data_IF_823687973309
#
_entry.id   IF_823687973309
#
_cell.length_a   1.000
_cell.length_b   1.000
_cell.length_c   1.000
_cell.angle_alpha   90.00
_cell.angle_beta   90.00
_cell.angle_gamma   90.00
#
_symmetry.space_group_name_H-M   'P 1'
#
loop_
_entity.id
_entity.type
_entity.pdbx_description
1 polymer ?
#
# COMPACT_ATOMS: atom_id res chain seq x y z
N UNK A 1 -40.71 -20.30 32.74
CA UNK A 1 -41.14 -20.93 34.09
C UNK A 1 -39.41 -21.13 34.87
N UNK A 2 -39.28 -20.25 36.00
CA UNK A 2 -38.29 -21.05 37.25
C UNK A 2 -36.75 -20.55 36.73
N UNK A 3 -35.96 -19.60 38.15
CA UNK A 3 -35.83 -19.14 38.59
C UNK A 3 -34.93 -18.76 39.24
N UNK A 4 -34.69 -17.65 39.85
CA UNK A 4 -34.35 -16.78 40.03
C UNK A 4 -32.85 -17.74 41.33
N UNK A 5 -31.87 -17.68 41.81
CA UNK A 5 -31.21 -17.42 43.45
C UNK A 5 -30.07 -16.03 43.09
N UNK A 6 -30.38 -15.09 43.57
CA UNK A 6 -28.85 -14.00 44.52
C UNK A 6 -28.58 -15.11 45.46
N UNK A 7 -27.17 -14.80 45.58
CA UNK A 7 -26.37 -14.67 47.15
C UNK A 7 -25.84 -13.37 46.79
N UNK A 8 -25.61 -12.79 47.64
CA UNK A 8 -25.34 -11.84 48.38
C UNK A 8 -24.56 -12.46 49.45
N UNK A 9 -22.97 -11.69 50.24
CA UNK A 9 -22.65 -11.53 51.26
C UNK A 9 -21.35 -11.47 51.46
N UNK A 10 -20.39 -10.76 52.14
CA UNK A 10 -20.98 -9.37 53.26
C UNK A 10 -19.03 -9.42 52.92
N UNK A 11 -18.46 -7.74 53.29
CA UNK A 11 -17.51 -6.69 53.77
C UNK A 11 -16.94 -7.55 54.73
N UNK A 12 -15.90 -7.63 55.11
CA UNK A 12 -14.71 -7.31 56.09
C UNK A 12 -13.73 -6.16 55.76
N UNK A 13 -14.14 -5.55 56.51
CA UNK A 13 -12.67 -4.24 57.23
C UNK A 13 -11.82 -4.50 57.99
N UNK A 14 -10.65 -4.23 57.93
CA UNK A 14 -10.04 -4.03 58.55
C UNK A 14 -8.66 -3.14 58.40
N UNK A 15 -8.72 -2.15 59.29
CA UNK A 15 -8.17 -1.14 59.26
C UNK A 15 -6.76 -1.34 59.79
N UNK A 16 -5.48 -0.99 59.58
CA UNK A 16 -4.66 -0.57 60.67
C UNK A 16 -3.46 0.39 59.83
N UNK A 17 -3.40 1.51 61.49
CA UNK A 17 -2.66 2.61 60.72
C UNK A 17 -1.31 2.02 62.24
N UNK A 18 -0.14 2.58 61.24
CA UNK A 18 0.79 3.01 61.89
C UNK A 18 1.84 4.36 61.03
N UNK A 19 2.13 4.92 61.88
CA UNK A 19 2.77 6.65 61.68
C UNK A 19 4.30 6.65 61.42
N UNK A 20 4.30 7.48 60.50
CA UNK A 20 5.00 8.76 60.43
C UNK A 20 6.69 8.31 60.82
N UNK A 21 7.82 8.76 60.22
CA UNK A 21 8.78 9.72 60.60
C UNK A 21 9.18 9.89 59.40
N UNK A 22 9.46 11.38 58.64
CA UNK A 22 10.00 11.92 57.99
C UNK A 22 11.46 12.11 58.09
N UNK A 23 12.64 12.32 56.96
CA UNK A 23 13.46 13.06 56.96
C UNK A 23 13.52 14.05 55.39
N UNK A 24 14.02 15.13 55.72
CA UNK A 24 13.48 16.32 55.08
C UNK A 24 14.46 16.56 53.44
N UNK A 25 14.68 16.34 52.43
CA UNK A 25 14.87 17.73 51.56
C UNK A 25 16.50 17.35 50.83
N UNK A 26 16.42 17.21 50.12
CA UNK A 26 17.63 18.47 48.88
C UNK A 26 17.06 18.33 47.24
N UNK A 27 16.32 19.63 46.96
CA UNK A 27 16.00 19.47 45.71
C UNK A 27 17.49 19.05 44.55
N UNK A 28 16.98 18.40 43.71
CA UNK A 28 17.38 18.26 42.63
C UNK A 28 17.15 18.55 41.44
N UNK A 29 17.08 19.67 40.40
CA UNK A 29 16.40 19.37 39.24
C UNK A 29 16.60 18.26 37.94
N UNK A 30 15.88 18.15 37.67
CA UNK A 30 15.88 17.08 36.31
C UNK A 30 16.82 17.10 35.19
N UNK A 31 17.99 17.45 35.20
CA UNK A 31 18.94 17.46 34.44
C UNK A 31 18.71 16.55 33.33
N UNK A 32 18.22 16.53 32.17
CA UNK A 32 18.09 15.68 30.92
C UNK A 32 19.60 15.40 30.51
N UNK A 33 19.79 13.82 31.74
CA UNK A 33 20.74 13.10 30.71
C UNK A 33 20.38 12.32 29.53
N UNK A 34 21.14 12.98 28.59
CA UNK A 34 21.13 12.48 27.28
C UNK A 34 22.07 10.87 27.51
N UNK A 35 21.71 10.07 28.34
CA UNK A 35 22.28 8.96 28.35
C UNK A 35 22.15 8.65 27.24
N UNK A 36 23.51 8.38 26.15
CA UNK A 36 24.31 7.13 25.18
C UNK A 36 24.07 6.18 25.72
N UNK A 37 23.24 5.14 25.49
CA UNK A 37 22.58 3.81 26.05
C UNK A 37 23.78 2.55 25.39
N UNK A 38 25.09 3.21 24.87
CA UNK A 38 26.08 2.51 24.48
C UNK A 38 26.27 1.63 25.25
N UNK A 39 25.96 0.49 24.99
CA UNK A 39 26.56 -0.64 25.53
C UNK A 39 26.24 -1.66 26.37
N UNK A 40 24.20 -1.19 26.66
CA UNK A 40 23.16 -2.31 26.87
C UNK A 40 22.58 -3.33 26.00
N UNK A 41 22.25 -4.74 26.48
CA UNK A 41 20.81 -5.03 25.71
C UNK A 41 20.00 -4.72 25.22
N UNK A 42 19.17 -4.39 24.15
CA UNK A 42 18.34 -3.71 23.78
C UNK A 42 16.97 -4.78 23.05
N UNK A 43 16.22 -4.78 23.85
CA UNK A 43 14.76 -6.06 22.71
C UNK A 43 13.89 -5.04 22.11
N UNK A 44 14.11 -4.55 20.68
CA UNK A 44 12.55 -4.19 20.21
C UNK A 44 11.89 -5.09 19.68
N UNK A 45 10.49 -4.50 19.49
CA UNK A 45 9.24 -5.92 18.97
C UNK A 45 9.22 -5.12 18.05
N UNK A 46 9.04 -6.00 16.87
CA UNK A 46 8.72 -5.50 15.57
C UNK A 46 7.42 -6.23 14.92
N UNK A 47 6.36 -5.56 14.54
CA UNK A 47 5.09 -6.30 13.85
C UNK A 47 4.86 -6.03 12.65
N UNK A 48 4.69 -6.83 11.70
CA UNK A 48 4.47 -6.71 10.07
C UNK A 48 3.39 -7.74 10.06
N UNK A 49 2.96 -7.71 8.80
CA UNK A 49 1.32 -8.40 8.09
C UNK A 49 2.03 -9.44 6.99
N UNK A 50 2.79 -9.36 7.00
CA UNK A 50 3.80 -10.79 5.98
C UNK A 50 3.36 -11.93 6.57
N UNK A 51 2.91 -13.16 5.86
CA UNK A 51 2.40 -14.49 6.08
C UNK A 51 2.96 -15.53 5.64
N UNK A 52 3.63 -15.40 4.54
CA UNK A 52 4.27 -16.20 3.75
C UNK A 52 5.31 -16.57 4.43
N UNK A 53 6.17 -18.09 3.68
CA UNK A 53 6.68 -18.70 4.08
C UNK A 53 8.32 -17.78 3.84
N UNK A 54 8.37 -17.63 2.29
CA UNK A 54 9.35 -16.85 1.76
C UNK A 54 9.43 -15.47 2.26
N UNK A 55 8.20 -14.75 2.51
CA UNK A 55 8.59 -13.28 3.17
C UNK A 55 9.00 -13.29 4.59
N UNK A 56 8.38 -14.45 5.63
CA UNK A 56 9.13 -14.73 6.76
C UNK A 56 10.25 -15.08 7.04
N UNK A 57 10.70 -16.01 5.75
CA UNK A 57 12.38 -15.86 5.98
C UNK A 57 13.06 -15.00 5.38
N UNK A 58 12.68 -14.09 4.43
CA UNK A 58 13.41 -12.80 3.92
C UNK A 58 13.36 -11.99 5.17
N UNK A 59 12.28 -11.33 6.18
CA UNK A 59 12.32 -10.79 7.43
C UNK A 59 13.51 -11.13 8.23
N UNK A 60 13.36 -12.64 8.54
CA UNK A 60 14.56 -13.33 9.28
C UNK A 60 15.71 -12.77 8.95
N UNK A 61 16.23 -13.12 7.74
CA UNK A 61 17.87 -12.98 7.41
C UNK A 61 17.83 -11.59 7.33
N UNK A 62 17.17 -10.51 7.22
CA UNK A 62 17.14 -9.04 7.17
C UNK A 62 17.36 -9.09 8.85
N UNK A 63 16.74 -9.62 9.84
CA UNK A 63 16.64 -9.34 11.18
C UNK A 63 18.42 -9.55 12.07
N UNK A 64 18.52 -10.96 11.13
CA UNK A 64 19.75 -11.79 11.63
C UNK A 64 20.86 -10.70 10.85
N UNK A 65 20.57 -10.43 9.99
CA UNK A 65 21.70 -9.65 9.42
C UNK A 65 22.27 -8.14 9.96
N UNK A 66 20.56 -7.90 10.24
CA UNK A 66 20.71 -6.40 11.24
C UNK A 66 21.69 -6.65 12.93
N UNK A 67 21.31 -7.70 13.38
CA UNK A 67 21.98 -7.93 15.18
C UNK A 67 23.26 -7.93 14.81
N UNK A 68 23.73 -8.87 13.56
CA UNK A 68 25.42 -8.98 13.18
C UNK A 68 25.80 -7.55 13.36
N UNK A 69 25.41 -6.62 12.83
CA UNK A 69 25.69 -5.22 12.77
C UNK A 69 25.68 -4.49 14.27
N UNK A 70 24.41 -4.91 15.26
CA UNK A 70 24.46 -4.33 16.40
C UNK A 70 24.40 -5.29 17.05
N UNK A 71 25.26 -6.13 17.67
CA UNK A 71 24.77 -6.96 18.24
C UNK A 71 24.18 -6.98 20.01
N UNK A 72 24.21 -5.59 20.41
CA UNK A 72 23.07 -5.03 21.15
C UNK A 72 21.72 -4.84 20.92
N UNK A 73 21.14 -5.25 19.92
CA UNK A 73 20.02 -4.87 19.64
C UNK A 73 19.23 -6.64 19.08
N UNK A 74 18.30 -6.65 19.86
CA UNK A 74 17.60 -7.84 19.55
C UNK A 74 16.57 -7.64 18.85
N UNK A 75 15.92 -8.11 17.86
CA UNK A 75 14.70 -7.70 16.87
C UNK A 75 13.50 -8.70 17.64
N UNK A 76 12.57 -8.46 18.47
CA UNK A 76 11.90 -9.88 18.71
C UNK A 76 10.40 -9.41 17.15
N UNK A 77 10.27 -10.88 16.60
CA UNK A 77 9.36 -10.03 15.38
C UNK A 77 8.44 -10.80 15.06
N UNK A 78 6.94 -10.40 15.24
CA UNK A 78 5.59 -10.90 15.09
C UNK A 78 5.02 -10.52 13.79
N UNK A 79 4.87 -11.49 12.97
CA UNK A 79 3.87 -11.91 11.91
C UNK A 79 2.96 -11.95 11.98
N UNK A 80 2.04 -11.50 11.23
CA UNK A 80 0.87 -12.11 10.58
C UNK A 80 -0.17 -10.99 11.31
N UNK A 81 0.17 -9.92 11.46
CA UNK A 81 -0.62 -9.07 11.97
C UNK A 81 -1.51 -8.01 11.05
N UNK A 82 -2.72 -8.05 11.24
CA UNK A 82 -3.44 -6.67 10.40
C UNK A 82 -3.39 -5.45 11.09
N UNK A 83 -3.75 -4.49 9.90
CA UNK A 83 -3.30 -3.08 9.96
C UNK A 83 -4.45 -2.81 11.35
N UNK A 84 -5.43 -3.33 11.24
CA UNK A 84 -6.34 -2.95 12.30
C UNK A 84 -5.66 -3.19 13.55
N UNK A 85 -5.26 -4.40 13.84
CA UNK A 85 -4.56 -4.86 15.11
C UNK A 85 -3.79 -3.97 15.64
N UNK A 86 -2.40 -3.64 14.74
CA UNK A 86 -1.72 -2.44 14.71
C UNK A 86 -2.04 -1.24 15.19
N UNK A 87 -2.87 -0.80 14.53
CA UNK A 87 -3.78 0.74 15.09
C UNK A 87 -3.89 0.75 16.45
N UNK A 88 -5.20 -0.78 16.85
CA UNK A 88 -5.00 -0.38 18.27
C UNK A 88 -4.31 -0.88 18.91
N UNK A 89 -3.23 -1.49 19.35
CA UNK A 89 -1.66 -1.25 19.74
C UNK A 89 -1.26 -0.46 19.79
N UNK A 90 -0.93 0.82 19.19
CA UNK A 90 -0.08 1.64 18.83
C UNK A 90 -0.94 2.97 19.94
N UNK A 91 -2.21 2.79 19.36
CA UNK A 91 -3.35 3.92 20.26
C UNK A 91 -3.31 3.42 21.26
N UNK A 92 -3.10 2.32 22.17
CA UNK A 92 -3.05 1.57 23.26
C UNK A 92 -1.75 1.80 24.12
N UNK A 93 -1.09 1.85 23.19
CA UNK A 93 0.34 1.95 23.93
C UNK A 93 0.82 1.10 24.84
N UNK A 94 1.99 1.67 26.31
CA UNK A 94 1.83 0.45 27.10
C UNK A 94 3.17 -0.56 26.81
N UNK A 95 3.48 -1.58 27.64
CA UNK A 95 4.34 -2.90 27.43
C UNK A 95 3.98 -3.68 26.51
N UNK A 96 3.16 -4.00 26.50
CA UNK A 96 2.43 -4.89 25.26
C UNK A 96 2.49 -4.10 23.39
N UNK A 97 2.75 -3.06 23.02
CA UNK A 97 2.58 -2.16 22.38
C UNK A 97 4.09 -2.70 21.54
N UNK A 98 4.01 -3.09 19.99
CA UNK A 98 4.88 -3.03 19.40
C UNK A 98 6.34 -1.54 19.47
N UNK A 99 7.23 -1.75 19.32
CA UNK A 99 8.14 -0.90 19.04
C UNK A 99 8.18 -0.07 17.30
N UNK A 100 8.32 -1.37 16.60
CA UNK A 100 8.42 -0.58 15.14
C UNK A 100 7.22 -1.31 14.72
N UNK A 101 6.88 -1.35 13.20
CA UNK A 101 5.12 -1.71 13.12
C UNK A 101 5.71 -1.22 11.60
N UNK A 102 5.38 -2.12 10.23
CA UNK A 102 5.44 -2.15 9.17
C UNK A 102 3.97 -2.01 8.42
N UNK A 103 3.16 -1.45 7.96
CA UNK A 103 1.80 -1.69 7.06
C UNK A 103 1.80 -1.45 5.47
N UNK A 104 1.04 -2.44 4.91
CA UNK A 104 0.85 -2.43 3.57
C UNK A 104 0.23 -1.30 3.08
N UNK A 105 -0.88 -0.80 4.29
CA UNK A 105 -1.55 0.24 3.87
C UNK A 105 -0.79 1.72 3.80
N UNK A 106 -0.37 2.61 2.92
CA UNK A 106 0.27 3.51 2.52
C UNK A 106 -0.96 4.85 3.37
N UNK A 107 -1.98 4.64 2.70
CA UNK A 107 -2.89 5.20 3.34
C UNK A 107 -2.71 5.86 4.72
N UNK A 108 -2.54 4.57 5.61
CA UNK A 108 -2.70 4.61 6.88
C UNK A 108 -1.28 6.00 7.63
N UNK A 109 -0.33 6.24 6.42
CA UNK A 109 0.38 7.55 7.65
C UNK A 109 0.08 8.47 7.55
N UNK A 110 -1.59 9.11 6.72
CA UNK A 110 -2.29 10.36 7.23
C UNK A 110 -2.49 10.44 8.51
N UNK A 111 -3.11 9.33 8.72
CA UNK A 111 -4.30 8.40 10.12
C UNK A 111 -3.25 8.47 11.15
N UNK A 112 -1.68 7.78 11.30
CA UNK A 112 -1.47 7.47 12.29
C UNK A 112 0.14 8.93 12.46
N UNK A 113 0.40 9.73 11.59
CA UNK A 113 0.88 10.59 11.89
C UNK A 113 0.13 11.88 12.19
N UNK A 114 -1.07 12.06 11.94
CA UNK A 114 -1.98 13.29 12.74
C UNK A 114 -2.10 12.66 14.34
N UNK A 115 -2.26 11.83 14.47
CA UNK A 115 -2.67 11.02 15.78
C UNK A 115 -1.40 10.75 17.00
N UNK A 116 -0.70 11.15 15.81
CA UNK A 116 1.04 11.09 16.96
C UNK A 116 1.02 9.60 17.50
N UNK A 117 0.29 8.39 16.83
CA UNK A 117 0.93 7.70 17.60
C UNK A 117 2.36 6.91 16.58
N UNK A 118 2.34 7.54 15.35
CA UNK A 118 4.63 7.68 15.14
C UNK A 118 4.83 8.67 15.15
N UNK A 119 6.57 8.46 15.64
CA UNK A 119 7.18 9.18 16.02
C UNK A 119 7.49 10.34 14.75
N UNK A 120 7.69 11.25 14.70
CA UNK A 120 8.59 12.03 13.71
C UNK A 120 9.87 12.13 13.40
N UNK A 121 9.98 11.24 12.45
CA UNK A 121 11.26 10.72 12.04
C UNK A 121 12.14 11.92 11.74
N UNK A 122 11.81 12.81 11.07
CA UNK A 122 12.31 14.06 10.85
C UNK A 122 14.08 14.90 11.91
N UNK A 123 13.67 14.41 13.09
CA UNK A 123 15.09 14.91 13.75
C UNK A 123 15.82 13.71 13.89
N UNK A 124 16.12 12.52 13.55
CA UNK A 124 17.19 11.38 13.38
C UNK A 124 17.11 11.17 11.82
N UNK A 125 16.63 11.80 10.74
CA UNK A 125 17.10 11.69 9.53
C UNK A 125 18.07 12.81 9.63
N UNK A 126 17.79 13.80 9.68
CA UNK A 126 18.49 15.18 9.91
C UNK A 126 20.30 14.62 10.83
N UNK A 127 19.63 14.19 12.06
CA UNK A 127 20.94 13.44 12.52
C UNK A 127 21.68 12.42 12.18
N UNK A 128 21.11 11.62 11.29
CA UNK A 128 22.42 11.05 10.36
C UNK A 128 22.56 11.58 8.88
N UNK A 129 22.15 12.77 8.64
CA UNK A 129 22.40 13.44 7.18
C UNK A 129 21.79 12.66 6.42
N UNK A 130 20.88 12.11 6.64
CA UNK A 130 20.20 11.34 5.47
C UNK A 130 18.66 12.38 4.99
N UNK A 131 19.11 12.71 3.48
CA UNK A 131 18.00 13.60 2.70
C UNK A 131 16.59 12.61 2.30
N UNK A 132 15.55 12.63 2.52
CA UNK A 132 15.03 11.71 2.44
C UNK A 132 14.76 11.92 0.43
N UNK A 133 14.39 13.10 0.10
CA UNK A 133 14.27 13.49 -1.32
C UNK A 133 15.68 12.82 -2.07
N UNK A 134 16.96 12.93 -1.72
CA UNK A 134 17.76 12.31 -2.24
C UNK A 134 18.03 10.39 -2.51
N UNK A 135 17.08 9.96 -1.26
CA UNK A 135 16.96 9.08 -0.51
C UNK A 135 15.82 7.66 -1.43
N UNK A 136 14.66 8.19 -1.52
CA UNK A 136 13.63 7.85 -1.76
C UNK A 136 13.24 8.51 -3.56
N UNK A 137 12.68 7.77 -4.41
CA UNK A 137 11.63 8.45 -5.32
C UNK A 137 10.77 8.95 -4.78
N UNK A 138 10.25 9.92 -5.44
CA UNK A 138 9.13 10.68 -5.42
C UNK A 138 7.85 10.60 -5.04
N UNK A 139 6.99 9.70 -5.49
CA UNK A 139 6.13 8.63 -5.23
C UNK A 139 6.00 8.33 -4.09
N UNK A 140 7.12 7.10 -3.34
CA UNK A 140 7.11 6.30 -2.13
C UNK A 140 7.75 7.57 -1.26
N UNK A 141 8.28 8.56 -1.22
CA UNK A 141 8.41 9.60 -0.54
C UNK A 141 7.08 10.03 -0.01
N UNK A 142 6.17 10.49 -0.80
CA UNK A 142 4.98 11.16 -0.77
C UNK A 142 4.09 10.18 0.36
N UNK A 143 3.80 8.99 -0.52
CA UNK A 143 2.93 8.30 0.13
C UNK A 143 3.26 7.88 1.70
N UNK A 144 4.54 7.92 1.88
CA UNK A 144 5.43 7.92 3.66
C UNK A 144 5.55 9.01 4.33
N UNK A 145 4.89 10.08 4.11
CA UNK A 145 4.44 11.60 5.07
C UNK A 145 3.44 12.23 5.12
N UNK A 146 2.96 13.15 5.83
CA UNK A 146 1.87 13.79 5.98
C UNK A 146 1.89 15.04 6.44
N UNK A 147 1.57 16.27 5.54
CA UNK A 147 2.30 17.67 5.64
C UNK A 147 3.91 17.82 6.31
N UNK A 148 4.10 16.90 5.97
CA UNK A 148 5.74 17.72 6.06
C UNK A 148 5.82 16.50 7.28
N UNK A 149 5.97 15.77 8.34
CA UNK A 149 6.10 15.28 8.93
C UNK A 149 6.10 14.03 8.42
N UNK A 150 7.71 13.11 8.35
CA UNK A 150 7.82 11.63 8.01
C UNK A 150 8.00 11.17 9.38
N UNK A 151 6.63 10.36 9.40
CA UNK A 151 6.19 9.53 10.35
C UNK A 151 6.56 8.13 10.06
N UNK A 152 6.38 7.93 9.13
CA UNK A 152 7.26 6.52 8.55
C UNK A 152 8.25 7.02 7.67
N UNK A 153 9.03 5.65 6.54
CA UNK A 153 9.57 5.32 5.71
C UNK A 153 9.31 4.13 4.96
N UNK A 154 9.45 4.28 3.41
CA UNK A 154 8.93 3.44 2.36
C UNK A 154 10.24 2.36 2.62
N UNK A 155 9.85 1.58 2.99
CA UNK A 155 9.93 -0.23 2.82
C UNK A 155 10.39 -0.94 2.14
N UNK A 156 9.30 -0.94 1.10
CA UNK A 156 9.17 -1.97 -0.08
C UNK A 156 8.24 -1.12 -0.73
N UNK A 157 8.18 -1.01 -2.13
CA UNK A 157 7.62 -0.27 -3.21
C UNK A 157 6.88 -1.05 -3.85
N UNK A 158 5.43 -0.93 -4.21
CA UNK A 158 5.10 -1.82 -5.47
C UNK A 158 4.52 -0.81 -6.57
N UNK A 159 4.21 -1.61 -7.59
CA UNK A 159 4.22 -0.65 -8.92
C UNK A 159 3.16 -1.56 -9.81
N UNK A 160 2.08 -0.77 -10.12
CA UNK A 160 1.27 -1.65 -10.89
C UNK A 160 1.43 -1.54 -12.55
N UNK A 161 1.27 -2.54 -13.30
CA UNK A 161 1.73 -2.46 -14.98
C UNK A 161 0.85 -3.69 -15.41
N UNK A 162 0.87 -3.49 -16.62
CA UNK A 162 0.21 -4.41 -17.72
C UNK A 162 0.51 -5.80 -17.94
N UNK A 163 0.15 -6.68 -17.51
CA UNK A 163 0.21 -8.14 -17.99
C UNK A 163 -0.62 -8.37 -18.79
N UNK A 164 -0.05 -8.63 -20.29
CA UNK A 164 -0.35 -9.39 -20.94
C UNK A 164 0.20 -10.90 -21.86
N UNK A 165 -0.92 -11.20 -22.63
CA UNK A 165 -1.04 -12.54 -22.73
C UNK A 165 -0.52 -12.86 -24.59
N UNK A 166 0.90 -13.31 -24.81
CA UNK A 166 1.93 -12.79 -26.00
C UNK A 166 1.14 -13.87 -26.90
N UNK A 167 0.72 -15.02 -26.32
CA UNK A 167 -0.35 -15.82 -27.28
C UNK A 167 -1.06 -15.53 -27.70
N UNK A 168 -2.21 -14.71 -26.87
CA UNK A 168 -3.13 -14.62 -27.47
C UNK A 168 -3.22 -13.08 -28.67
N UNK A 169 -2.18 -12.22 -27.99
CA UNK A 169 -1.73 -11.10 -28.96
C UNK A 169 -1.58 -11.94 -30.14
N UNK A 170 -0.79 -12.48 -30.32
CA UNK A 170 -0.53 -13.10 -31.26
C UNK A 170 -1.49 -13.96 -32.56
N UNK A 171 -2.41 -14.89 -32.07
CA UNK A 171 -3.44 -15.07 -32.43
C UNK A 171 -4.66 -14.24 -33.03
N UNK A 172 -4.40 -13.35 -32.55
CA UNK A 172 -5.65 -11.71 -32.56
C UNK A 172 -5.02 -10.98 -33.67
N UNK A 173 -3.50 -11.09 -34.11
CA UNK A 173 -2.55 -9.91 -35.13
C UNK A 173 -2.51 -8.91 -34.21
N UNK A 174 -1.69 -8.94 -33.02
CA UNK A 174 -1.91 -7.69 -32.22
C UNK A 174 -0.29 -8.07 -31.88
N UNK A 175 1.08 -7.00 -32.36
CA UNK A 175 2.06 -6.98 -32.29
C UNK A 175 2.78 -6.54 -31.33
N UNK A 176 2.29 -5.64 -30.62
CA UNK A 176 3.17 -4.26 -29.53
C UNK A 176 1.53 -4.68 -28.19
N UNK A 177 2.06 -4.63 -26.94
CA UNK A 177 1.24 -3.54 -26.04
C UNK A 177 0.70 -2.71 -26.05
N UNK A 178 -0.33 -1.99 -26.25
CA UNK A 178 -1.18 -0.69 -26.18
C UNK A 178 -0.72 0.48 -24.86
N UNK A 179 -0.72 1.37 -25.81
CA UNK A 179 0.36 2.49 -24.77
C UNK A 179 -0.71 3.63 -24.59
N UNK A 180 -1.87 3.69 -25.06
CA UNK A 180 -2.94 4.93 -25.07
C UNK A 180 -4.27 4.40 -24.62
N UNK A 181 -4.83 4.75 -23.88
CA UNK A 181 -6.43 4.26 -23.63
C UNK A 181 -7.42 3.51 -25.04
N UNK A 182 -7.11 4.13 -25.95
CA UNK A 182 -8.10 3.82 -26.94
C UNK A 182 -7.05 2.88 -27.73
N UNK A 183 -5.91 2.49 -27.76
CA UNK A 183 -5.66 1.40 -28.33
C UNK A 183 -5.57 0.04 -27.43
N UNK A 184 -5.61 -0.18 -26.27
CA UNK A 184 -6.05 -0.43 -25.30
C UNK A 184 -7.02 -1.08 -24.77
N UNK A 185 -8.32 -0.57 -25.38
CA UNK A 185 -10.08 -0.26 -24.98
C UNK A 185 -9.93 -1.07 -26.78
N UNK A 186 -9.29 -0.91 -28.03
CA UNK A 186 -9.35 -1.63 -29.28
C UNK A 186 -8.73 -3.33 -28.90
N UNK A 187 -8.00 -2.94 -28.05
CA UNK A 187 -7.00 -4.49 -27.98
C UNK A 187 -8.09 -5.44 -27.15
N UNK A 188 -8.47 -4.80 -25.98
CA UNK A 188 -9.45 -5.17 -25.36
C UNK A 188 -10.73 -5.99 -26.16
N UNK A 189 -11.28 -5.57 -26.66
CA UNK A 189 -12.48 -6.06 -27.44
C UNK A 189 -11.86 -7.04 -28.45
N UNK A 190 -10.96 -6.91 -29.49
CA UNK A 190 -10.46 -7.36 -30.30
C UNK A 190 -10.30 -9.25 -29.74
N UNK A 191 -8.99 -9.14 -28.26
CA UNK A 191 -8.77 -9.93 -27.79
C UNK A 191 -9.79 -10.49 -27.15
N UNK A 192 -11.42 -10.50 -26.98
CA UNK A 192 -12.04 -10.87 -26.55
C UNK A 192 -12.67 -11.61 -27.47
N UNK A 193 -13.40 -13.17 -26.68
CA UNK A 193 -14.08 -13.98 -27.54
C UNK A 193 -15.19 -14.71 -26.61
N UNK A 194 -15.86 -14.48 -26.98
CA UNK A 194 -17.69 -14.68 -26.33
C UNK A 194 -17.68 -16.22 -26.75
N UNK A 195 -18.67 -16.61 -25.50
CA UNK A 195 -19.35 -18.05 -25.72
C UNK A 195 -20.45 -17.91 -24.94
N UNK A 196 -21.52 -18.23 -25.65
CA UNK A 196 -22.67 -17.92 -24.70
C UNK A 196 -23.38 -16.63 -24.46
N UNK A 197 -23.40 -17.22 -22.85
CA UNK A 197 -23.38 -15.38 -22.02
C UNK A 197 -22.48 -15.40 -21.44
N UNK A 198 -21.26 -16.18 -21.64
CA UNK A 198 -20.13 -15.57 -20.91
C UNK A 198 -19.14 -15.13 -22.02
N UNK A 199 -17.71 -15.87 -21.74
CA UNK A 199 -17.05 -15.70 -23.03
C UNK A 199 -15.99 -16.93 -22.08
N UNK A 200 -15.27 -17.43 -23.48
CA UNK A 200 -13.94 -18.08 -23.66
C UNK A 200 -12.89 -17.64 -23.28
N UNK A 201 -12.73 -16.12 -23.53
CA UNK A 201 -11.68 -15.54 -22.70
C UNK A 201 -12.30 -14.26 -23.27
N UNK A 202 -11.81 -13.03 -21.68
CA UNK A 202 -12.29 -11.87 -22.14
C UNK A 202 -10.96 -11.31 -22.49
N UNK A 203 -11.02 -9.68 -23.31
CA UNK A 203 -9.60 -9.13 -23.02
C UNK A 203 -9.22 -8.42 -22.16
N UNK A 204 -9.91 -7.68 -21.27
CA UNK A 204 -9.54 -7.04 -19.63
C UNK A 204 -11.05 -6.82 -19.17
N UNK A 205 -11.04 -7.31 -17.73
CA UNK A 205 -12.15 -7.17 -17.12
C UNK A 205 -11.90 -5.68 -16.15
N UNK A 206 -12.91 -5.14 -17.20
CA UNK A 206 -12.58 -3.75 -16.62
C UNK A 206 -13.46 -2.61 -15.41
N UNK A 207 -14.22 -3.60 -14.57
CA UNK A 207 -15.13 -3.37 -13.37
C UNK A 207 -14.12 -3.03 -12.08
N UNK A 208 -14.43 -2.09 -11.28
CA UNK A 208 -13.44 -1.83 -10.42
C UNK A 208 -14.20 -2.99 -9.12
N UNK A 209 -14.64 -4.37 -9.38
CA UNK A 209 -14.60 -5.25 -8.30
C UNK A 209 -13.36 -6.44 -8.96
N UNK A 210 -12.92 -5.90 -10.33
CA UNK A 210 -11.59 -6.81 -10.62
C UNK A 210 -10.87 -6.50 -9.65
N UNK A 211 -9.64 -7.70 -10.06
CA UNK A 211 -8.18 -7.78 -9.08
C UNK A 211 -7.66 -6.30 -9.68
N UNK A 212 -7.07 -5.52 -8.44
CA UNK A 212 -6.20 -4.41 -9.21
C UNK A 212 -6.68 -3.53 -9.93
N UNK A 213 -7.73 -3.34 -9.83
CA UNK A 213 -8.47 -2.54 -10.92
C UNK A 213 -9.39 -1.31 -10.63
N UNK A 214 -9.15 -0.71 -8.94
CA UNK A 214 -9.76 0.50 -8.01
C UNK A 214 -9.60 1.46 -9.11
N UNK A 215 -10.74 2.63 -8.70
CA UNK A 215 -10.30 3.79 -9.39
C UNK A 215 -8.88 4.39 -9.30
N UNK A 216 -8.17 4.24 -7.94
CA UNK A 216 -6.83 5.01 -7.81
C UNK A 216 -6.05 4.58 -8.62
N UNK A 217 -5.83 3.13 -9.11
CA UNK A 217 -4.90 2.74 -10.35
C UNK A 217 -5.45 3.47 -11.92
N UNK A 218 -6.76 3.55 -12.29
CA UNK A 218 -6.94 4.06 -13.52
C UNK A 218 -6.58 5.73 -13.38
N UNK A 219 -6.66 6.53 -11.99
CA UNK A 219 -6.65 8.08 -12.09
C UNK A 219 -5.56 8.47 -11.40
N UNK A 220 -4.37 7.24 -11.35
CA UNK A 220 -2.70 7.35 -11.26
C UNK A 220 -2.19 7.79 -13.02
N UNK A 221 -2.81 6.74 -13.88
CA UNK A 221 -2.71 7.14 -14.95
C UNK A 221 -3.57 8.17 -16.06
N UNK A 222 -4.91 8.36 -15.35
CA UNK A 222 -5.08 10.11 -15.61
C UNK A 222 -4.54 11.13 -15.62
N UNK A 223 -3.30 11.12 -13.72
CA UNK A 223 -2.69 12.33 -13.45
C UNK A 223 -3.72 12.56 -12.59
N UNK A 224 -4.75 12.40 -12.69
CA UNK A 224 -5.65 13.09 -11.77
C UNK A 224 -5.61 13.76 -10.19
N UNK A 225 -6.08 14.56 -9.78
CA UNK A 225 -5.73 15.32 -8.41
C UNK A 225 -7.04 14.68 -7.77
N UNK A 226 -6.68 15.06 -6.31
CA UNK A 226 -8.08 14.37 -5.42
C UNK A 226 -7.89 16.01 -4.62
N UNK A 227 -7.05 16.34 -4.44
CA UNK A 227 -7.58 17.84 -3.44
C UNK A 227 -7.19 19.07 -4.04
N UNK A 228 -7.73 19.63 -3.58
CA UNK A 228 -6.88 21.16 -4.17
C UNK A 228 -6.19 22.08 -2.95
N UNK A 229 -5.65 23.14 -3.75
CA UNK A 229 -4.77 23.41 -2.51
C UNK A 229 -5.43 24.25 -1.04
N UNK A 230 -6.51 24.52 -1.49
CA UNK A 230 -7.15 24.71 -0.30
C UNK A 230 -7.67 23.41 0.44
N UNK A 231 -6.94 22.23 0.63
CA UNK A 231 -7.19 20.93 1.08
C UNK A 231 -8.82 19.87 0.91
N UNK A 232 -9.38 20.72 0.04
CA UNK A 232 -10.52 20.02 -0.38
C UNK A 232 -10.38 19.24 -1.11
N UNK A 233 -11.91 18.56 -1.54
CA UNK A 233 -11.67 17.13 -2.67
C UNK A 233 -11.93 18.09 -3.98
N UNK A 234 -11.64 18.00 -4.90
CA UNK A 234 -11.41 18.19 -6.47
C UNK A 234 -12.11 17.33 -7.52
N UNK A 235 -11.96 16.07 -6.86
CA UNK A 235 -12.77 15.17 -7.94
C UNK A 235 -14.19 15.75 -8.62
N UNK A 236 -14.68 16.17 -8.30
CA UNK A 236 -15.71 17.03 -9.20
C UNK A 236 -15.92 18.10 -10.23
N UNK A 237 -14.20 18.93 -10.01
CA UNK A 237 -14.11 19.50 -11.00
C UNK A 237 -12.29 19.47 -11.69
N UNK A 238 -11.88 17.92 -11.25
CA UNK A 238 -10.73 17.34 -11.86
C UNK A 238 -11.61 16.89 -13.05
N UNK A 239 -11.22 17.38 -14.46
CA UNK A 239 -11.92 16.79 -15.81
C UNK A 239 -11.15 15.58 -15.92
N UNK A 240 -10.06 15.16 -15.18
CA UNK A 240 -9.57 13.74 -15.66
C UNK A 240 -9.74 12.73 -14.79
N UNK A 241 -10.62 12.99 -14.00
CA UNK A 241 -11.32 11.99 -13.19
C UNK A 241 -13.08 11.73 -13.40
N UNK A 242 -13.63 12.70 -14.52
CA UNK A 242 -14.95 12.48 -15.34
C UNK A 242 -14.63 11.61 -16.45
N UNK A 243 -13.30 11.97 -17.27
CA UNK A 243 -12.51 10.93 -18.56
C UNK A 243 -12.45 10.00 -18.01
N UNK A 244 -12.27 9.48 -16.97
CA UNK A 244 -11.78 8.42 -16.65
C UNK A 244 -12.77 7.38 -15.94
N UNK A 245 -13.18 7.74 -15.47
CA UNK A 245 -15.11 7.23 -15.09
C UNK A 245 -15.51 7.01 -16.59
N UNK A 246 -15.63 7.35 -17.40
CA UNK A 246 -16.24 7.86 -19.05
C UNK A 246 -15.87 6.75 -19.64
N UNK A 247 -14.57 7.07 -19.81
CA UNK A 247 -13.75 5.53 -20.78
C UNK A 247 -13.84 4.32 -19.96
N UNK A 248 -13.94 4.03 -18.73
CA UNK A 248 -14.21 2.61 -18.25
C UNK A 248 -15.59 2.14 -18.63
N UNK A 249 -16.67 2.98 -18.02
CA UNK A 249 -18.05 2.74 -18.54
C UNK A 249 -17.86 2.02 -19.70
N UNK A 250 -17.55 3.02 -21.26
CA UNK A 250 -17.54 3.00 -22.14
C UNK A 250 -17.15 1.53 -22.70
N UNK A 251 -15.63 0.96 -22.00
CA UNK A 251 -15.23 -0.17 -22.17
C UNK A 251 -16.60 -1.34 -21.44
N UNK A 252 -16.70 -1.00 -20.51
CA UNK A 252 -17.76 -2.02 -19.77
C UNK A 252 -18.66 -2.37 -21.33
N UNK A 253 -19.52 -0.96 -21.62
CA UNK A 253 -20.25 -1.46 -22.66
C UNK A 253 -19.93 -2.26 -23.90
N UNK A 254 -18.18 -1.91 -24.55
CA UNK A 254 -17.92 -2.29 -25.45
C UNK A 254 -17.53 -3.77 -25.19
N UNK A 255 -16.87 -3.67 -24.44
CA UNK A 255 -16.96 -5.57 -23.71
C UNK A 255 -18.44 -6.29 -23.23
N UNK A 256 -19.98 -6.05 -23.30
CA UNK A 256 -20.71 -6.34 -23.29
C UNK A 256 -21.73 -6.69 -22.43
N UNK A 257 -21.35 -5.08 -21.24
CA UNK A 257 -22.42 -5.05 -20.62
C UNK A 257 -21.86 -5.33 -19.14
N UNK A 258 -22.03 -4.44 -18.11
CA UNK A 258 -21.52 -4.76 -17.00
C UNK A 258 -22.53 -6.03 -16.02
N UNK A 259 -23.21 -6.31 -16.70
CA UNK A 259 -24.06 -7.78 -15.71
C UNK A 259 -23.44 -9.25 -16.22
N UNK A 260 -22.73 -8.77 -18.05
CA UNK A 260 -22.68 -9.91 -18.13
C UNK A 260 -21.21 -10.25 -17.81
N UNK A 261 -20.55 -9.32 -17.86
CA UNK A 261 -19.17 -9.03 -17.01
C UNK A 261 -18.96 -9.85 -15.58
N UNK A 262 -19.78 -9.05 -14.69
CA UNK A 262 -20.03 -9.55 -13.27
C UNK A 262 -20.46 -10.93 -13.08
N UNK A 263 -21.11 -11.33 -13.87
CA UNK A 263 -21.79 -13.20 -14.03
C UNK A 263 -19.97 -13.54 -14.10
N UNK A 264 -19.73 -13.42 -15.17
CA UNK A 264 -18.13 -14.01 -15.42
C UNK A 264 -17.35 -13.78 -14.70
N UNK A 265 -16.70 -12.52 -14.35
CA UNK A 265 -15.83 -12.52 -12.85
C UNK A 265 -16.70 -13.14 -11.52
N UNK A 266 -17.64 -13.36 -11.42
CA UNK A 266 -18.15 -14.19 -10.08
C UNK A 266 -17.34 -15.89 -10.29
N UNK A 267 -16.83 -16.06 -11.33
CA UNK A 267 -16.36 -18.13 -11.75
C UNK A 267 -15.06 -17.55 -11.29
N UNK A 268 -14.46 -16.22 -11.33
CA UNK A 268 -12.72 -16.62 -10.77
C UNK A 268 -12.55 -16.43 -9.70
N UNK A 269 -11.39 -17.30 -9.74
CA UNK A 269 -10.65 -17.71 -8.77
C UNK A 269 -9.66 -16.62 -7.79
N UNK A 270 -9.33 -16.85 -6.66
CA UNK A 270 -8.88 -16.22 -5.84
C UNK A 270 -7.56 -15.12 -6.53
N UNK A 271 -7.34 -14.05 -6.05
CA UNK A 271 -6.05 -13.66 -6.63
C UNK A 271 -4.84 -13.97 -6.60
N UNK A 272 -4.69 -14.48 -5.36
CA UNK A 272 -2.87 -15.30 -5.14
C UNK A 272 -3.45 -16.61 -5.24
N UNK A 273 -3.96 -17.03 -6.27
CA UNK A 273 -3.96 -18.75 -6.57
C UNK A 273 -3.25 -18.93 -7.70
N UNK A 274 -3.21 -20.54 -8.16
CA UNK A 274 -2.97 -20.97 -9.75
C UNK A 274 -4.65 -20.72 -10.60
N UNK A 275 -5.65 -20.47 -9.94
CA UNK A 275 -6.81 -20.00 -10.84
C UNK A 275 -7.36 -18.63 -10.81
N UNK A 276 -6.17 -17.80 -10.45
CA UNK A 276 -6.48 -16.06 -11.25
C UNK A 276 -7.03 -16.61 -12.75
N UNK A 277 -7.58 -15.13 -13.09
CA UNK A 277 -8.47 -15.33 -14.13
C UNK A 277 -6.86 -14.96 -15.87
N UNK A 278 -5.94 -14.48 -15.15
CA UNK A 278 -5.18 -13.86 -16.13
C UNK A 278 -4.35 -15.69 -15.95
N UNK A 279 -4.00 -16.17 -15.38
CA UNK A 279 -3.05 -17.18 -14.67
C UNK A 279 -3.71 -18.35 -15.76
N UNK A 280 -5.33 -18.83 -15.59
CA UNK A 280 -6.07 -19.63 -16.25
C UNK A 280 -6.16 -19.39 -17.97
N UNK A 281 -5.82 -17.95 -18.25
CA UNK A 281 -6.20 -17.55 -19.96
C UNK A 281 -7.68 -17.13 -19.85
N UNK A 282 -8.32 -16.80 -18.87
CA UNK A 282 -9.66 -16.74 -18.63
C UNK A 282 -9.82 -14.81 -19.45
N UNK A 283 -9.00 -14.38 -18.93
CA UNK A 283 -8.20 -12.41 -18.96
C UNK A 283 -7.06 -13.00 -20.34
N UNK A 284 -6.96 -12.19 -21.00
CA UNK A 284 -5.78 -11.93 -21.38
C UNK A 284 -5.25 -10.73 -21.68
N UNK A 285 -5.61 -9.62 -21.15
CA UNK A 285 -4.80 -8.93 -19.89
C UNK A 285 -5.32 -8.72 -18.57
N UNK A 286 -4.34 -7.82 -17.91
CA UNK A 286 -4.35 -7.53 -16.91
C UNK A 286 -3.70 -6.74 -16.23
N UNK A 287 -4.22 -5.63 -15.35
CA UNK A 287 -3.73 -4.77 -14.20
C UNK A 287 -2.89 -5.49 -13.20
N UNK A 288 -1.67 -5.70 -12.76
CA UNK A 288 -1.19 -6.66 -11.57
C UNK A 288 0.05 -5.59 -11.16
N UNK A 289 0.36 -6.09 -9.73
CA UNK A 289 1.65 -5.70 -9.36
C UNK A 289 2.72 -6.71 -9.80
N UNK A 290 4.13 -6.35 -9.61
CA UNK A 290 5.18 -6.56 -9.65
C UNK A 290 5.00 -7.86 -9.13
N UNK A 291 4.96 -8.11 -8.09
CA UNK A 291 4.31 -9.74 -7.62
C UNK A 291 3.65 -11.02 -8.25
N UNK A 292 3.04 -10.68 -9.31
CA UNK A 292 2.51 -11.32 -9.98
C UNK A 292 3.48 -12.48 -10.62
N UNK A 293 4.46 -11.47 -11.11
CA UNK A 293 5.78 -12.00 -11.97
C UNK A 293 6.05 -13.26 -11.45
N UNK A 294 6.26 -13.07 -9.79
CA UNK A 294 6.71 -14.89 -9.02
C UNK A 294 5.54 -16.03 -9.26
N UNK A 295 4.35 -15.11 -8.98
CA UNK A 295 3.43 -16.03 -9.12
C UNK A 295 3.45 -16.88 -10.43
N UNK A 296 3.31 -16.15 -11.42
CA UNK A 296 3.41 -16.82 -13.01
C UNK A 296 4.69 -17.66 -13.38
N UNK A 297 5.64 -17.50 -12.43
CA UNK A 297 6.67 -17.88 -13.08
C UNK A 297 6.80 -19.30 -11.87
N UNK A 298 5.76 -19.15 -10.58
CA UNK A 298 5.95 -20.82 -10.12
C UNK A 298 4.84 -21.70 -10.29
N UNK A 299 3.53 -20.89 -11.29
CA UNK A 299 2.36 -21.33 -11.57
C UNK A 299 2.94 -22.33 -12.87
N UNK A 300 3.52 -21.87 -13.84
CA UNK A 300 4.22 -22.57 -14.82
C UNK A 300 2.83 -22.30 -15.91
N UNK A 301 2.38 -21.15 -15.99
CA UNK A 301 1.54 -20.39 -16.96
C UNK A 301 1.38 -21.17 -18.20
N UNK A 302 0.47 -22.28 -18.74
CA UNK A 302 0.74 -23.06 -20.08
C UNK A 302 1.14 -21.73 -21.49
N UNK A 303 0.66 -20.21 -21.47
CA UNK A 303 1.26 -19.57 -23.10
C UNK A 303 2.39 -18.33 -22.19
N UNK A 304 2.73 -18.06 -23.39
CA UNK A 304 3.89 -16.84 -23.54
C UNK A 304 3.20 -15.48 -23.00
N UNK A 305 3.36 -14.72 -21.97
CA UNK A 305 3.33 -13.27 -21.24
C UNK A 305 4.27 -12.56 -21.11
N UNK A 306 3.81 -11.37 -20.93
CA UNK A 306 4.87 -10.25 -21.22
C UNK A 306 4.38 -9.04 -20.16
N UNK A 307 5.29 -7.89 -19.66
CA UNK A 307 4.88 -6.91 -18.96
C UNK A 307 4.71 -5.55 -19.89
N UNK A 308 4.26 -4.64 -19.68
CA UNK A 308 4.28 -3.00 -20.20
C UNK A 308 3.68 -2.50 -19.14
N UNK A 309 4.13 -0.98 -19.14
CA UNK A 309 3.29 0.22 -18.34
C UNK A 309 1.93 0.63 -18.91
N UNK A 310 1.34 0.29 -17.96
CA UNK A 310 -0.39 0.68 -18.04
C UNK A 310 -0.75 1.68 -18.97
N UNK A 311 -1.64 1.66 -19.90
CA UNK A 311 -1.91 2.88 -20.90
C UNK A 311 -2.09 4.07 -20.35
N UNK A 312 -1.77 4.87 -21.21
CA UNK A 312 -2.21 6.77 -20.50
C UNK A 312 -3.44 7.70 -22.00
N UNK A 313 -3.70 8.44 -21.22
CA UNK A 313 -5.08 8.73 -21.98
C UNK A 313 -4.13 9.23 -23.33
N UNK A 314 -4.48 9.02 -24.61
CA UNK A 314 -4.16 9.08 -25.97
C UNK A 314 -3.66 10.79 -25.90
N UNK A 315 -4.48 11.54 -25.29
CA UNK A 315 -3.80 13.18 -25.80
C UNK A 315 -2.56 13.49 -24.56
N UNK A 316 -2.20 12.20 -23.32
CA UNK A 316 -0.88 12.55 -22.82
C UNK A 316 0.19 11.07 -22.92
N UNK A 317 -0.06 10.86 -24.53
CA UNK A 317 1.01 10.13 -25.30
C UNK A 317 2.21 9.73 -24.69
N UNK A 318 2.46 10.98 -24.19
CA UNK A 318 4.11 11.61 -23.78
C UNK A 318 4.60 10.56 -22.76
N UNK A 319 3.43 10.65 -21.70
CA UNK A 319 3.81 10.57 -20.29
C UNK A 319 3.93 8.73 -20.15
N UNK A 320 3.49 8.00 -21.62
CA UNK A 320 3.98 6.71 -21.42
C UNK A 320 4.93 6.21 -20.72
N UNK A 321 5.00 5.16 -19.64
CA UNK A 321 5.71 4.61 -19.15
C UNK A 321 5.40 5.01 -17.20
N UNK A 322 5.04 5.66 -17.02
CA UNK A 322 4.47 6.18 -15.80
C UNK A 322 3.46 4.95 -15.30
N UNK A 323 3.56 5.00 -14.11
CA UNK A 323 2.22 3.74 -13.13
C UNK A 323 1.89 4.93 -11.79
N UNK A 324 0.82 3.97 -11.57
CA UNK A 324 0.35 4.22 -10.18
C UNK A 324 1.61 3.15 -9.11
N UNK A 325 1.98 3.78 -7.95
CA UNK A 325 2.36 3.54 -6.86
C UNK A 325 1.82 3.17 -5.51
N UNK A 326 2.23 2.07 -4.80
CA UNK A 326 2.21 2.13 -3.34
C UNK A 326 3.56 1.58 -2.85
N UNK A 327 2.89 0.67 -1.39
CA UNK A 327 4.15 -0.05 -0.82
C UNK A 327 3.62 -0.61 0.49
N UNK A 328 5.02 -0.89 1.20
CA UNK A 328 4.99 -1.00 2.38
C UNK A 328 5.43 0.02 3.11
N UNK A 329 5.60 0.64 4.24
CA UNK A 329 5.43 2.01 5.18
C UNK A 329 6.35 1.04 6.53
N UNK A 330 7.18 1.50 6.71
CA UNK A 330 7.50 1.33 8.65
C UNK A 330 7.50 2.67 9.23
N UNK A 331 7.03 2.41 10.32
CA UNK A 331 7.26 3.41 11.42
C UNK A 331 7.62 3.16 12.83
N UNK A 332 7.62 4.00 13.82
CA UNK A 332 8.32 4.05 15.14
C UNK A 332 7.12 3.89 15.84
N UNK A 333 6.73 3.61 17.13
CA UNK A 333 6.11 3.60 17.74
C UNK A 333 6.17 4.66 18.48
N UNK A 334 5.09 5.75 18.81
CA UNK A 334 6.10 6.96 19.47
C UNK A 334 6.29 6.70 21.15
N UNK A 335 4.92 5.67 21.46
CA UNK A 335 4.89 4.95 22.67
C UNK A 335 6.29 4.70 23.71
N UNK A 336 6.96 4.45 22.30
CA UNK A 336 8.43 3.17 22.74
C UNK A 336 9.33 4.27 23.51
N UNK A 337 9.78 3.20 24.60
CA UNK A 337 10.47 3.83 25.45
C UNK A 337 12.76 3.84 24.51
N UNK A 338 11.97 3.10 23.38
CA UNK A 338 13.83 2.51 22.74
C UNK A 338 13.59 3.06 21.13
N UNK A 339 13.36 4.04 21.48
CA UNK A 339 13.37 5.04 20.06
C UNK A 339 14.52 5.29 19.29
N UNK A 340 15.93 4.77 20.03
CA UNK A 340 17.14 4.77 19.72
C UNK A 340 17.41 3.25 18.99
N UNK A 341 17.01 1.93 19.47
CA UNK A 341 17.37 0.83 18.64
C UNK A 341 16.10 0.83 17.48
N UNK A 342 15.09 1.33 18.00
CA UNK A 342 13.99 1.16 17.13
C UNK A 342 14.42 1.96 15.38
N UNK A 343 14.91 3.23 15.72
CA UNK A 343 15.64 3.97 14.71
C UNK A 343 16.48 2.62 14.23
N UNK A 344 17.99 3.21 14.62
CA UNK A 344 19.01 1.95 13.91
C UNK A 344 18.49 0.63 13.17
N UNK A 345 17.14 0.05 13.53
CA UNK A 345 16.65 -0.96 12.85
C UNK A 345 15.78 -0.10 11.67
N UNK A 346 14.78 0.63 11.89
CA UNK A 346 14.38 0.96 10.52
C UNK A 346 15.03 1.56 9.65
N UNK A 347 16.18 2.44 10.02
CA UNK A 347 16.99 3.17 9.29
C UNK A 347 17.88 1.28 8.53
N UNK A 348 18.14 0.44 8.58
CA UNK A 348 18.72 -0.57 8.57
C UNK A 348 18.13 -0.63 7.38
N UNK A 349 17.24 -1.46 7.64
CA UNK A 349 15.69 -1.83 6.79
C UNK A 349 15.64 -1.22 5.53
N UNK A 350 15.32 0.89 5.81
CA UNK A 350 15.09 1.33 4.83
C UNK A 350 16.11 2.14 3.70
N UNK A 351 17.49 2.55 4.45
CA UNK A 351 18.31 2.94 3.70
C UNK A 351 19.46 2.60 3.43
N UNK A 352 19.96 1.00 3.95
CA UNK A 352 20.94 0.48 3.84
C UNK A 352 20.81 -0.72 1.98
N UNK A 353 21.38 -0.27 1.41
CA UNK A 353 21.25 -0.71 0.18
C UNK A 353 21.11 -2.30 -0.21
N UNK A 354 22.27 -3.52 0.51
CA UNK A 354 22.07 -4.57 0.19
C UNK A 354 20.57 -5.30 0.95
N UNK A 355 20.90 -4.52 2.29
CA UNK A 355 19.38 -5.26 3.04
C UNK A 355 18.23 -5.07 2.28
N UNK A 356 18.05 -3.39 1.84
CA UNK A 356 16.59 -3.15 0.90
C UNK A 356 16.67 -4.42 -0.35
N UNK A 357 17.89 -4.52 -1.16
CA UNK A 357 18.12 -5.45 -2.23
C UNK A 357 17.82 -6.64 -1.86
N UNK A 358 18.11 -7.05 -0.75
CA UNK A 358 17.85 -8.43 -1.02
C UNK A 358 16.62 -8.92 0.12
N UNK A 359 15.91 -8.12 0.51
CA UNK A 359 14.57 -8.08 0.57
C UNK A 359 13.70 -8.08 -0.13
N UNK A 360 13.54 -7.25 -1.10
CA UNK A 360 12.94 -6.89 -2.30
C UNK A 360 13.20 -8.10 -3.12
N UNK A 361 14.27 -8.50 -3.32
CA UNK A 361 14.68 -9.22 -4.58
C UNK A 361 14.02 -11.27 -4.18
N UNK A 362 14.31 -11.44 -2.50
CA UNK A 362 13.62 -12.16 -1.71
C UNK A 362 11.59 -12.43 -1.79
N UNK A 363 10.86 -11.13 -1.81
CA UNK A 363 9.66 -11.18 -2.10
C UNK A 363 9.40 -10.61 -3.27
N UNK A 364 10.07 -10.71 -4.32
CA UNK A 364 9.68 -9.87 -5.41
C UNK A 364 9.00 -8.64 -5.65
N UNK A 365 9.49 -7.73 -4.63
CA UNK A 365 9.41 -6.46 -4.77
C UNK A 365 9.83 -5.25 -5.30
N UNK A 366 9.50 -4.23 -5.83
CA UNK A 366 10.83 -3.04 -5.58
C UNK A 366 11.23 -2.47 -4.83
N UNK A 367 12.57 -2.23 -4.84
CA UNK A 367 13.22 -1.75 -4.07
C UNK A 367 12.77 -0.32 -3.38
N UNK A 368 12.99 -0.04 -1.96
CA UNK A 368 12.43 1.45 -2.10
C UNK A 368 13.39 2.80 -2.26
N UNK A 369 14.70 2.24 -2.28
CA UNK A 369 15.26 3.48 -2.52
C UNK A 369 15.91 3.93 -4.03
N UNK A 370 16.35 4.99 -4.20
CA UNK A 370 17.02 5.26 -5.65
C UNK A 370 18.65 4.73 -5.53
N UNK A 371 19.21 4.50 -4.55
CA UNK A 371 20.53 3.69 -4.81
C UNK A 371 20.28 2.46 -5.34
N UNK A 372 19.05 1.41 -4.42
CA UNK A 372 18.96 0.07 -4.72
C UNK A 372 18.16 0.03 -5.67
N UNK A 373 17.15 0.59 -6.14
CA UNK A 373 16.76 0.39 -7.82
C UNK A 373 17.92 0.75 -8.96
N UNK A 374 18.88 1.06 -8.60
CA UNK A 374 20.15 1.55 -9.26
C UNK A 374 21.13 -0.03 -9.52
N UNK A 375 21.27 -0.67 -8.22
CA UNK A 375 21.67 -1.73 -7.60
C UNK A 375 21.78 -2.91 -9.03
N UNK A 376 23.03 -3.55 -9.41
CA UNK A 376 22.95 -4.14 -10.43
C UNK A 376 22.84 -6.08 -9.67
N UNK A 377 22.26 -5.76 -8.61
CA UNK A 377 21.70 -6.98 -7.54
C UNK A 377 20.69 -7.08 -7.56
N UNK A 378 19.29 -6.11 -8.05
CA UNK A 378 18.34 -6.10 -8.20
C UNK A 378 18.27 -7.26 -9.56
N UNK A 379 17.35 -8.26 -9.00
CA UNK A 379 16.74 -9.23 -10.06
C UNK A 379 15.93 -8.14 -11.60
N UNK A 380 16.47 -8.63 -12.38
CA UNK A 380 16.51 -7.96 -13.93
C UNK A 380 15.70 -8.63 -14.73
N UNK A 381 15.11 -9.80 -14.70
CA UNK A 381 14.51 -10.32 -16.14
C UNK A 381 13.63 -9.26 -16.50
N UNK A 382 13.23 -9.62 -17.89
CA UNK A 382 12.24 -8.41 -18.52
C UNK A 382 10.96 -8.06 -18.22
N UNK A 383 10.42 -9.23 -17.43
CA UNK A 383 8.61 -8.69 -16.96
C UNK A 383 9.34 -8.18 -15.46
N UNK A 384 10.43 -8.13 -15.08
CA UNK A 384 10.23 -7.44 -13.61
C UNK A 384 11.45 -5.81 -13.95
N UNK A 385 11.75 -6.09 -15.14
CA UNK A 385 12.27 -4.34 -15.09
C UNK A 385 10.94 -3.62 -15.60
N UNK A 386 9.70 -3.88 -15.83
CA UNK A 386 8.96 -2.96 -16.17
C UNK A 386 8.38 -2.10 -14.82
N UNK A 387 8.27 -3.22 -13.65
CA UNK A 387 7.98 -2.49 -12.62
C UNK A 387 9.12 -1.60 -12.27
N UNK A 388 10.04 -1.75 -11.86
CA UNK A 388 11.30 -1.19 -11.80
C UNK A 388 11.68 0.44 -12.77
N UNK A 389 11.28 0.27 -13.86
CA UNK A 389 11.18 1.53 -14.68
C UNK A 389 10.04 2.48 -14.29
N UNK A 390 8.86 1.93 -14.11
CA UNK A 390 7.56 2.28 -13.89
C UNK A 390 7.90 3.10 -12.03
N UNK A 391 8.73 2.78 -11.47
CA UNK A 391 9.44 3.18 -10.03
C UNK A 391 10.10 4.33 -10.19
N UNK A 392 11.04 4.11 -11.45
CA UNK A 392 11.86 5.09 -11.72
C UNK A 392 11.26 6.50 -12.27
N UNK A 393 10.15 5.86 -12.85
CA UNK A 393 9.87 7.80 -13.58
C UNK A 393 9.20 8.34 -12.94
N UNK A 394 9.27 9.53 -13.33
CA UNK A 394 9.17 11.06 -12.30
C UNK A 394 8.00 11.37 -12.44
N UNK A 395 6.99 10.62 -13.40
CA UNK A 395 5.95 11.08 -13.99
C UNK A 395 4.60 9.89 -12.98
N UNK A 396 5.12 8.93 -12.53
CA UNK A 396 4.72 7.68 -11.20
C UNK A 396 4.05 8.74 -10.45
N UNK A 397 2.63 8.22 -9.86
CA UNK A 397 2.07 8.94 -9.03
C UNK A 397 1.46 7.92 -7.81
N UNK A 398 0.97 8.66 -7.04
CA UNK A 398 0.23 7.92 -5.99
C UNK A 398 -0.63 8.33 -5.32
N UNK A 399 -1.70 7.90 -4.29
CA UNK A 399 -2.71 8.53 -3.31
C UNK A 399 -2.09 9.22 -2.40
N UNK A 400 -2.86 10.82 -2.36
CA UNK A 400 -2.24 11.57 -1.11
C UNK A 400 -3.01 10.82 0.01
N UNK A 401 -1.99 11.28 0.94
CA UNK A 401 -1.93 11.16 2.70
C UNK A 401 -3.30 11.53 2.80
N UNK A 402 -4.10 11.47 3.66
CA UNK A 402 -5.42 11.98 4.45
C UNK A 402 -5.62 11.72 5.92
N UNK A 403 -5.88 12.94 6.65
CA UNK A 403 -5.83 12.63 7.99
C UNK A 403 -6.91 11.57 8.26
N UNK A 404 -7.87 11.22 7.48
CA UNK A 404 -8.56 9.95 7.89
C UNK A 404 -8.26 8.83 6.89
N UNK A 405 -6.73 8.65 6.62
CA UNK A 405 -6.67 7.25 6.11
C UNK A 405 -7.30 7.52 4.71
N UNK A 406 -7.43 6.44 3.95
CA UNK A 406 -8.03 6.12 2.70
C UNK A 406 -9.73 6.16 2.50
N UNK A 407 -10.20 6.71 3.21
CA UNK A 407 -11.86 7.10 3.49
C UNK A 407 -12.28 7.85 2.26
N UNK A 408 -11.39 8.54 1.77
CA UNK A 408 -11.63 9.61 0.47
C UNK A 408 -11.70 8.53 -0.74
N UNK A 409 -10.65 7.00 -0.64
CA UNK A 409 -11.22 6.55 -1.83
C UNK A 409 -12.14 5.74 -1.78
N UNK A 410 -12.32 4.87 -0.60
CA UNK A 410 -13.25 4.46 -0.44
C UNK A 410 -15.28 4.79 -0.87
N UNK A 411 -15.17 6.00 -1.12
CA UNK A 411 -15.63 6.96 -1.30
C UNK A 411 -15.83 6.90 -2.44
N UNK A 412 -14.83 7.46 -3.56
CA UNK A 412 -14.80 7.39 -4.69
C UNK A 412 -15.03 5.93 -5.43
N UNK A 413 -14.20 4.54 -4.50
CA UNK A 413 -14.61 3.42 -4.84
C UNK A 413 -16.08 3.26 -4.81
N UNK A 414 -16.66 3.41 -3.84
CA UNK A 414 -18.39 3.20 -3.83
C UNK A 414 -19.36 3.64 -4.80
N UNK A 415 -18.91 5.17 -5.09
CA UNK A 415 -19.47 6.10 -6.21
C UNK A 415 -19.26 4.68 -7.36
N UNK A 416 -18.12 4.71 -7.60
CA UNK A 416 -17.47 3.66 -8.98
C UNK A 416 -18.03 2.76 -8.84
N UNK A 417 -18.58 2.01 -7.93
CA UNK A 417 -19.69 0.31 -8.22
C UNK A 417 -20.95 1.15 -8.26
N UNK A 418 -21.51 2.44 -8.10
CA UNK A 418 -23.24 2.65 -8.44
C UNK A 418 -23.11 3.22 -10.25
N UNK A 419 -21.94 3.85 -10.62
CA UNK A 419 -21.93 4.44 -11.64
C UNK A 419 -21.84 3.13 -12.59
N UNK A 420 -20.92 2.42 -12.70
CA UNK A 420 -20.06 1.35 -13.43
C UNK A 420 -21.71 0.83 -13.42
N UNK A 421 -22.20 -0.20 -12.98
CA UNK A 421 -23.30 -1.18 -12.79
C UNK A 421 -25.01 0.30 -13.19
N UNK A 422 -25.08 1.51 -13.69
CA UNK A 422 -25.97 1.98 -13.78
C UNK A 422 -26.49 2.68 -12.86
N UNK A 423 -26.61 2.10 -11.87
CA UNK A 423 -27.50 3.04 -10.34
C UNK A 423 -27.06 4.68 -10.29
N UNK A 424 -26.33 4.86 -10.24
CA UNK A 424 -26.11 6.31 -10.65
C UNK A 424 -25.79 6.60 -12.45
N UNK A 425 -26.96 7.74 -12.60
CA UNK A 425 -26.53 7.72 -13.89
C UNK A 425 -26.03 8.93 -14.60
N UNK A 426 -26.19 9.97 -13.85
CA UNK A 426 -25.03 11.51 -13.88
C UNK A 426 -24.44 11.71 -12.88
N UNK A 427 -23.13 11.47 -13.59
CA UNK A 427 -21.60 11.49 -13.50
C UNK A 427 -21.34 12.57 -12.62
N UNK A 428 -21.62 13.86 -12.81
CA UNK A 428 -21.25 15.22 -12.23
C UNK A 428 -22.38 15.62 -11.22
N UNK A 429 -23.52 14.91 -10.95
CA UNK A 429 -24.05 15.04 -9.49
C UNK A 429 -23.36 14.24 -8.72
N UNK A 430 -23.06 12.78 -9.23
CA UNK A 430 -22.53 12.09 -8.13
C UNK A 430 -21.14 12.39 -7.61
N UNK A 431 -20.23 12.84 -8.91
CA UNK A 431 -19.11 13.19 -8.78
C UNK A 431 -18.70 14.55 -7.28
N UNK A 432 -19.93 15.18 -8.19
CA UNK A 432 -20.09 16.74 -6.45
C UNK A 432 -20.76 16.38 -5.51
N UNK A 433 -21.40 15.30 -5.16
CA UNK A 433 -21.80 14.41 -4.17
C UNK A 433 -21.10 14.33 -2.96
N UNK A 434 -19.89 12.80 -4.12
CA UNK A 434 -18.76 12.27 -3.19
C UNK A 434 -17.83 12.97 -2.86
N UNK A 435 -17.50 14.17 -3.74
CA UNK A 435 -16.50 15.45 -3.11
C UNK A 435 -16.81 15.74 -1.73
N UNK A 436 -18.34 16.33 -1.52
CA UNK A 436 -18.99 16.47 -0.89
C UNK A 436 -18.98 15.47 0.93
N UNK A 437 -19.03 14.43 0.40
CA UNK A 437 -18.84 13.08 1.33
C UNK A 437 -17.61 13.52 2.02
N UNK A 438 -16.64 13.06 1.28
CA UNK A 438 -14.82 13.34 1.29
C UNK A 438 -14.72 14.27 1.90
N UNK A 439 -15.16 15.73 1.63
CA UNK A 439 -14.62 16.95 2.49
C UNK A 439 -15.66 16.85 4.24
N UNK A 440 -16.66 16.40 3.94
CA UNK A 440 -16.95 16.26 5.23
C UNK A 440 -16.57 15.44 6.17
N UNK A 441 -16.34 14.12 5.88
CA UNK A 441 -15.81 12.99 6.60
C UNK A 441 -14.01 13.27 7.24
N UNK A 442 -13.47 14.18 6.01
CA UNK A 442 -12.06 14.95 6.47
C UNK A 442 -12.16 16.22 7.32
N UNK A 443 -13.47 16.94 7.60
CA UNK A 443 -13.56 18.07 8.45
C UNK A 443 -14.06 17.12 9.86
N UNK A 444 -14.70 16.03 9.97
CA UNK A 444 -14.72 15.32 11.02
C UNK A 444 -13.86 14.44 11.83
N UNK A 445 -12.33 14.46 11.01
CA UNK A 445 -11.56 13.89 11.54
C UNK A 445 -10.64 14.88 12.06
N UNK A 446 -10.26 15.80 11.96
CA UNK A 446 -9.96 17.76 12.02
C UNK A 446 -9.82 17.51 13.91
#
# INVERSE_FOLDING_TARGET
MRSLTRRTLTALTATAVVALLGTACTGQSPSGSDGSDSGKDVTITFWHGWSQDNEVKAIKANVAAFEKLHPNIHVNVVGNISDDKSEQALRAGGSDAPDVVSSFTTDNVGKFCSANVWADLNPLLRKDNIDPAATFPAPMLNYSQFHGNQCSLPLLGDAYGLYYNKTAFAAAGITAPPKTFSEFAADAVKLTVPDGAGYKQLGFMPTFHGYETLPAHYLGQYGSTYFGPDGKSNIASDPTVAAMFTWQKDLIAKLGGYDRLERYRSGFGDEFSAKNPFETGQVAMSLDGEWRTAALADDHVSFDWATAPFPVPDDQAATYGRGYQTGTIIGIAKSSSKQTAAWEFVKYLTTNTDAVVSFANAIHNVPSTLAALASPAVIADPAFKTFLDIAKNPNSSTTPASINGGAYQLSIQNFGYDFEAGRATDLQAGLRATAQEIDTAIDQAK
#
